data_IF_792426654375
#
_entry.id   IF_792426654375
#
_cell.length_a   1.000
_cell.length_b   1.000
_cell.length_c   1.000
_cell.angle_alpha   90.00
_cell.angle_beta   90.00
_cell.angle_gamma   90.00
#
_symmetry.space_group_name_H-M   'P 1'
#
loop_
_entity.id
_entity.type
_entity.pdbx_description
1 polymer ?
#
# COMPACT_ATOMS: atom_id res chain seq x y z
N UNK A 1 1.37 -42.87 11.48
CA UNK A 1 2.12 -43.23 9.99
C UNK A 1 1.45 -41.44 9.49
N UNK A 2 0.55 -41.24 9.97
CA UNK A 2 0.05 -39.58 9.79
C UNK A 2 0.67 -38.68 10.50
N UNK A 3 1.28 -39.35 11.64
CA UNK A 3 1.89 -37.51 12.06
C UNK A 3 3.21 -37.72 11.72
N UNK A 4 3.81 -38.79 11.49
CA UNK A 4 5.37 -38.71 10.88
C UNK A 4 5.49 -38.15 9.09
N UNK A 5 4.67 -38.33 8.47
CA UNK A 5 3.94 -37.62 7.51
C UNK A 5 4.25 -35.72 7.27
N UNK A 6 3.44 -35.36 8.72
CA UNK A 6 2.90 -33.91 8.52
C UNK A 6 4.24 -33.56 8.90
N UNK A 7 4.58 -34.33 10.05
CA UNK A 7 6.19 -33.30 10.50
C UNK A 7 7.11 -33.48 9.43
N UNK A 8 7.32 -34.35 8.59
CA UNK A 8 8.15 -34.60 7.46
C UNK A 8 7.58 -33.21 6.36
N UNK A 9 5.90 -33.33 6.21
CA UNK A 9 5.87 -32.04 5.36
C UNK A 9 6.11 -30.92 5.95
N UNK A 10 6.09 -30.60 7.16
CA UNK A 10 6.04 -28.89 7.68
C UNK A 10 7.56 -28.90 8.20
N UNK A 11 8.41 -29.77 8.12
CA UNK A 11 9.69 -29.53 7.52
C UNK A 11 10.46 -29.16 6.20
N UNK A 12 9.58 -29.55 5.39
CA UNK A 12 9.81 -29.77 4.13
C UNK A 12 9.50 -28.49 3.69
N UNK A 13 8.39 -27.62 3.86
CA UNK A 13 7.45 -26.21 3.87
C UNK A 13 8.67 -25.12 4.32
N UNK A 14 9.00 -25.81 5.82
CA UNK A 14 9.95 -24.66 5.85
C UNK A 14 11.12 -24.57 5.90
N UNK A 15 11.91 -25.69 4.81
CA UNK A 15 12.64 -25.39 3.87
C UNK A 15 12.71 -24.67 2.69
N UNK A 16 11.35 -24.91 1.50
CA UNK A 16 11.06 -24.28 0.95
C UNK A 16 10.72 -22.94 1.51
N UNK A 17 10.95 -22.03 1.54
CA UNK A 17 10.71 -20.35 1.60
C UNK A 17 9.67 -20.16 0.68
N UNK A 18 8.61 -20.49 0.32
CA UNK A 18 7.33 -20.09 -0.44
C UNK A 18 7.23 -19.11 -0.56
N UNK A 19 7.08 -17.91 -1.30
CA UNK A 19 7.11 -16.66 -1.50
C UNK A 19 5.41 -16.58 -0.49
N UNK A 20 5.53 -15.39 -0.22
CA UNK A 20 3.65 -14.55 0.42
C UNK A 20 2.53 -15.04 -0.55
N UNK A 21 2.84 -14.92 -1.91
CA UNK A 21 1.68 -15.29 -2.83
C UNK A 21 1.53 -16.85 -2.81
N UNK A 22 2.63 -17.15 -3.12
CA UNK A 22 2.79 -19.19 -3.29
C UNK A 22 2.04 -19.86 -1.99
N UNK A 23 2.66 -19.17 -0.51
CA UNK A 23 1.96 -19.88 0.71
C UNK A 23 0.55 -19.62 0.22
N UNK A 24 -0.32 -18.88 -0.07
CA UNK A 24 -1.51 -18.37 0.06
C UNK A 24 -2.31 -19.22 -1.05
N UNK A 25 -1.76 -19.58 -2.08
CA UNK A 25 -2.24 -20.22 -2.97
C UNK A 25 -2.41 -21.73 -2.22
N UNK A 26 -1.47 -22.31 -1.71
CA UNK A 26 -1.38 -23.39 -0.82
C UNK A 26 -2.12 -24.02 0.01
N UNK A 27 -2.46 -22.57 1.21
CA UNK A 27 -3.32 -22.68 2.44
C UNK A 27 -4.93 -22.70 1.48
N UNK A 28 -4.89 -21.96 0.68
CA UNK A 28 -6.74 -22.28 0.27
C UNK A 28 -7.22 -23.50 -0.31
N UNK A 29 -6.33 -24.19 -0.51
CA UNK A 29 -6.71 -26.08 -1.17
C UNK A 29 -6.71 -26.72 -0.20
N UNK A 30 -6.21 -26.40 0.72
CA UNK A 30 -6.56 -27.22 1.83
C UNK A 30 -7.49 -27.32 2.93
N UNK A 31 -8.53 -26.37 2.85
CA UNK A 31 -8.91 -26.16 4.00
C UNK A 31 -11.09 -26.53 3.77
N UNK A 32 -11.45 -27.01 2.91
CA UNK A 32 -12.47 -27.22 2.70
C UNK A 32 -13.17 -28.74 2.38
N UNK A 33 -12.32 -29.65 2.77
CA UNK A 33 -12.84 -31.13 2.48
C UNK A 33 -13.15 -31.73 3.85
N UNK A 34 -12.65 -31.34 4.98
CA UNK A 34 -12.96 -31.93 6.52
C UNK A 34 -14.18 -31.57 7.13
N UNK A 35 -15.42 -30.69 6.77
CA UNK A 35 -16.41 -30.64 7.89
C UNK A 35 -17.66 -30.65 6.94
N UNK A 36 -17.86 -31.65 6.07
CA UNK A 36 -19.30 -32.13 6.05
C UNK A 36 -19.62 -33.71 6.47
N UNK A 37 -18.89 -34.28 7.06
CA UNK A 37 -19.20 -35.61 7.34
C UNK A 37 -20.02 -35.76 8.78
N UNK A 38 -20.15 -34.89 9.39
CA UNK A 38 -21.34 -35.43 10.61
C UNK A 38 -22.28 -34.61 11.38
N UNK A 39 -23.37 -35.03 10.66
CA UNK A 39 -24.89 -34.86 11.36
C UNK A 39 -25.80 -35.64 9.77
N UNK A 40 -25.98 -36.52 10.72
CA UNK A 40 -27.44 -37.62 10.39
C UNK A 40 -27.67 -38.55 11.32
N UNK A 41 -28.54 -38.86 12.04
CA UNK A 41 -28.52 -39.76 12.41
C UNK A 41 -29.22 -39.67 14.32
N UNK A 42 -30.57 -39.42 14.19
CA UNK A 42 -31.29 -40.82 15.35
C UNK A 42 -32.45 -39.30 16.13
N UNK A 43 -33.42 -39.09 15.84
CA UNK A 43 -34.74 -38.56 16.69
C UNK A 43 -34.40 -39.85 17.59
N UNK A 44 -35.26 -39.31 19.52
CA UNK A 44 -35.72 -40.17 20.24
C UNK A 44 -36.43 -38.99 21.06
N UNK A 45 -37.91 -38.95 21.94
CA UNK A 45 -38.29 -38.59 22.12
C UNK A 45 -38.50 -38.50 24.18
N UNK A 46 -38.43 -37.20 24.37
CA UNK A 46 -39.07 -36.43 25.75
C UNK A 46 -38.98 -37.99 27.11
N UNK A 47 -39.43 -37.12 28.57
CA UNK A 47 -40.15 -35.96 28.50
C UNK A 47 -39.55 -35.15 29.67
N UNK A 48 -40.64 -33.86 29.83
CA UNK A 48 -40.50 -32.70 30.67
C UNK A 48 -40.40 -32.74 32.40
N UNK A 49 -39.86 -32.22 32.62
CA UNK A 49 -39.80 -30.83 34.07
C UNK A 49 -39.09 -30.59 35.10
N UNK A 50 -39.28 -29.89 35.83
CA UNK A 50 -39.09 -28.54 35.95
C UNK A 50 -37.97 -27.88 36.95
N UNK A 51 -37.55 -26.42 36.51
CA UNK A 51 -37.47 -25.35 37.28
C UNK A 51 -36.38 -25.57 38.62
N UNK A 52 -35.38 -24.61 38.04
CA UNK A 52 -34.57 -23.38 39.36
C UNK A 52 -33.91 -22.19 38.17
N UNK A 53 -34.32 -20.74 39.11
CA UNK A 53 -33.74 -19.60 38.17
C UNK A 53 -32.54 -20.24 38.44
N UNK A 54 -31.61 -19.19 37.32
CA UNK A 54 -30.48 -18.63 37.01
C UNK A 54 -30.37 -17.37 36.57
N UNK A 55 -29.52 -16.24 37.22
CA UNK A 55 -29.40 -14.63 37.33
C UNK A 55 -29.07 -14.93 35.47
N UNK A 56 -29.48 -13.58 35.17
CA UNK A 56 -28.65 -13.15 33.99
C UNK A 56 -27.09 -13.07 33.71
N UNK A 57 -26.21 -14.00 32.64
CA UNK A 57 -25.37 -13.70 32.57
C UNK A 57 -25.26 -12.56 31.53
N UNK A 58 -23.98 -12.00 31.34
CA UNK A 58 -23.58 -10.69 30.21
C UNK A 58 -24.27 -11.42 28.72
N UNK A 59 -25.00 -10.38 28.31
CA UNK A 59 -25.52 -10.49 27.12
C UNK A 59 -24.11 -10.51 26.02
N UNK A 60 -24.17 -11.88 25.45
CA UNK A 60 -23.29 -11.86 24.05
C UNK A 60 -23.56 -11.01 23.25
N UNK A 61 -23.15 -9.89 23.00
CA UNK A 61 -23.40 -9.47 21.94
C UNK A 61 -23.59 -9.87 20.51
N UNK A 62 -24.60 -10.70 19.81
CA UNK A 62 -24.99 -11.17 18.89
C UNK A 62 -24.60 -9.90 17.60
N UNK A 63 -23.94 -9.83 16.94
CA UNK A 63 -23.92 -9.26 15.33
C UNK A 63 -24.83 -9.54 14.86
N UNK A 64 -25.89 -8.40 14.78
CA UNK A 64 -27.04 -8.25 14.19
C UNK A 64 -26.67 -8.41 12.05
N UNK A 65 -26.86 -9.33 11.86
CA UNK A 65 -26.26 -9.63 10.22
C UNK A 65 -27.36 -8.40 9.58
N UNK A 66 -26.13 -7.37 9.15
CA UNK A 66 -26.77 -6.26 8.42
C UNK A 66 -27.51 -7.47 7.24
N UNK A 67 -28.48 -6.32 7.25
CA UNK A 67 -29.18 -6.62 5.13
C UNK A 67 -28.08 -6.91 4.47
N UNK A 68 -27.84 -7.73 3.26
CA UNK A 68 -27.21 -7.68 2.24
C UNK A 68 -27.46 -5.80 1.63
N UNK A 69 -25.58 -5.83 1.15
CA UNK A 69 -25.86 -4.37 1.14
C UNK A 69 -26.09 -4.30 -0.81
N UNK A 70 -27.52 -4.07 -1.42
CA UNK A 70 -27.26 -4.14 -2.70
C UNK A 70 -26.35 -3.11 -3.22
N UNK A 71 -25.20 -3.52 -4.21
CA UNK A 71 -24.62 -2.82 -5.35
C UNK A 71 -25.29 -2.95 -6.81
N UNK A 72 -24.50 -2.26 -7.32
CA UNK A 72 -25.13 -2.08 -8.89
C UNK A 72 -24.50 -3.61 -9.55
N UNK A 73 -23.65 -4.34 -8.73
CA UNK A 73 -23.37 -5.44 -9.71
C UNK A 73 -21.64 -5.35 -10.35
N UNK A 74 -21.71 -4.14 -10.87
CA UNK A 74 -20.30 -3.24 -11.10
C UNK A 74 -19.22 -2.73 -10.08
N UNK A 75 -17.98 -2.50 -10.49
CA UNK A 75 -16.99 -1.39 -10.03
C UNK A 75 -15.98 -0.94 -10.46
N UNK A 76 -15.45 0.37 -10.88
CA UNK A 76 -14.50 0.43 -11.68
C UNK A 76 -13.56 1.28 -11.23
N UNK A 77 -12.19 0.92 -11.16
CA UNK A 77 -11.39 1.38 -10.34
C UNK A 77 -10.34 2.13 -10.50
N UNK A 78 -9.34 2.88 -11.07
CA UNK A 78 -8.62 3.65 -11.46
C UNK A 78 -7.18 3.98 -10.37
N UNK A 79 -6.49 3.01 -10.10
CA UNK A 79 -5.40 2.77 -9.10
C UNK A 79 -3.68 2.99 -9.66
N UNK A 80 -3.26 2.34 -8.54
CA UNK A 80 -1.54 1.76 -8.91
C UNK A 80 -1.35 0.60 -9.67
N UNK A 81 -0.52 0.22 -9.75
CA UNK A 81 -0.37 -1.37 -10.49
C UNK A 81 -0.27 -2.06 -9.20
N UNK A 82 -0.55 -3.67 -9.04
CA UNK A 82 -0.66 -4.01 -7.93
C UNK A 82 -0.88 -3.61 -6.20
N UNK A 83 -1.83 -2.98 -6.50
CA UNK A 83 -1.82 -2.50 -5.11
C UNK A 83 -2.96 -2.80 -4.23
N UNK A 84 -3.75 -3.94 -4.63
CA UNK A 84 -5.10 -4.82 -4.18
C UNK A 84 -4.52 -5.90 -3.83
N UNK A 85 -4.88 -6.86 -2.83
CA UNK A 85 -4.68 -8.14 -2.57
C UNK A 85 -5.90 -8.93 -3.63
N UNK A 86 -5.52 -9.49 -4.28
CA UNK A 86 -6.03 -10.52 -5.36
C UNK A 86 -7.32 -11.37 -4.73
N UNK A 87 -6.65 -11.91 -3.72
CA UNK A 87 -7.82 -12.44 -2.30
C UNK A 87 -9.13 -11.05 -1.99
N UNK A 88 -8.38 -10.29 -1.78
CA UNK A 88 -9.40 -9.27 -1.89
C UNK A 88 -10.36 -9.13 -2.22
N UNK A 89 -9.73 -9.07 -3.71
CA UNK A 89 -10.79 -8.47 -4.94
C UNK A 89 -11.58 -9.64 -5.27
N UNK A 90 -11.38 -10.92 -5.23
CA UNK A 90 -11.96 -12.16 -4.92
C UNK A 90 -13.09 -11.99 -4.17
N UNK A 91 -12.90 -11.79 -2.75
CA UNK A 91 -13.33 -12.17 -1.47
C UNK A 91 -14.88 -10.91 -1.64
N UNK A 92 -14.56 -9.84 -2.28
CA UNK A 92 -15.55 -8.42 -2.52
C UNK A 92 -16.23 -8.98 -3.87
N UNK A 93 -15.73 -9.52 -4.74
CA UNK A 93 -16.73 -9.36 -5.99
C UNK A 93 -17.78 -10.90 -5.14
N UNK A 94 -17.68 -11.79 -4.82
CA UNK A 94 -18.16 -12.61 -4.69
C UNK A 94 -19.23 -12.17 -3.32
N UNK A 95 -19.00 -11.76 -2.11
CA UNK A 95 -19.99 -11.23 -1.18
C UNK A 95 -20.73 -10.17 -1.93
N UNK A 96 -20.58 -9.28 -2.58
CA UNK A 96 -21.16 -8.17 -3.20
C UNK A 96 -21.77 -8.48 -4.68
N UNK A 97 -21.58 -9.46 -4.90
CA UNK A 97 -22.28 -9.62 -5.89
C UNK A 97 -21.72 -9.09 -7.89
N UNK A 98 -20.29 -8.58 -7.57
CA UNK A 98 -19.43 -7.76 -8.76
C UNK A 98 -19.42 -8.78 -9.48
N UNK A 99 -20.38 -8.60 -10.70
CA UNK A 99 -19.72 -9.33 -11.99
C UNK A 99 -18.82 -8.88 -13.05
N UNK A 100 -19.18 -6.93 -12.73
CA UNK A 100 -18.41 -6.65 -13.83
C UNK A 100 -17.27 -5.86 -13.00
N UNK A 101 -15.72 -5.95 -13.00
CA UNK A 101 -14.90 -5.49 -12.52
C UNK A 101 -13.84 -4.79 -13.80
N UNK A 102 -13.58 -3.58 -13.59
CA UNK A 102 -12.64 -2.99 -14.22
C UNK A 102 -11.31 -2.31 -13.32
N UNK A 103 -10.65 -2.77 -13.44
CA UNK A 103 -9.16 -2.28 -12.53
C UNK A 103 -7.88 -1.22 -13.53
N UNK A 104 -7.99 -0.19 -13.83
CA UNK A 104 -6.82 0.66 -14.88
C UNK A 104 -6.23 0.85 -14.08
N UNK A 105 -5.06 1.26 -15.01
CA UNK A 105 -3.33 1.74 -13.32
C UNK A 105 -2.95 2.92 -14.22
N UNK A 106 -2.09 4.06 -13.17
CA UNK A 106 -1.69 5.15 -13.24
C UNK A 106 -0.25 4.97 -12.43
N UNK A 107 0.88 5.68 -13.12
CA UNK A 107 2.01 5.34 -12.36
C UNK A 107 2.49 6.63 -11.44
N UNK A 108 1.41 7.32 -11.56
CA UNK A 108 1.91 8.82 -11.02
C UNK A 108 0.34 9.65 -10.44
N UNK A 109 0.32 10.29 -9.60
CA UNK A 109 -0.70 10.95 -8.70
C UNK A 109 -0.53 11.70 -10.27
N UNK A 110 0.18 13.00 -10.71
CA UNK A 110 0.22 13.64 -11.88
C UNK A 110 -0.75 13.27 -12.70
N UNK A 111 -0.47 11.54 -12.95
CA UNK A 111 -1.27 11.34 -14.44
C UNK A 111 -2.77 11.03 -14.08
N UNK A 112 -2.95 10.07 -12.70
CA UNK A 112 -3.93 10.48 -12.36
C UNK A 112 -5.42 11.99 -12.44
N UNK A 113 -4.47 12.95 -12.33
CA UNK A 113 -5.07 14.40 -12.16
C UNK A 113 -5.08 14.65 -13.45
N UNK A 114 -4.50 14.66 -14.09
CA UNK A 114 -4.41 15.01 -16.40
C UNK A 114 -5.16 14.09 -16.95
N UNK A 115 -5.55 12.78 -16.45
CA UNK A 115 -6.72 12.22 -17.01
C UNK A 115 -8.26 12.40 -16.73
N UNK A 116 -8.12 13.01 -15.20
CA UNK A 116 -9.75 13.37 -14.44
C UNK A 116 -9.97 14.81 -15.58
N UNK A 117 -8.61 15.47 -15.55
CA UNK A 117 -8.92 17.20 -16.14
C UNK A 117 -9.32 16.93 -17.56
N UNK A 118 -8.47 15.84 -18.46
CA UNK A 118 -9.35 15.46 -19.48
C UNK A 118 -10.79 14.97 -20.01
N UNK A 119 -11.10 14.75 -18.40
CA UNK A 119 -13.14 14.55 -18.82
C UNK A 119 -12.80 13.02 -18.07
N UNK A 120 -11.95 12.36 -17.39
CA UNK A 120 -12.62 10.70 -17.04
C UNK A 120 -13.30 10.74 -15.64
N UNK A 121 -14.02 11.40 -15.22
CA UNK A 121 -15.06 11.97 -14.28
C UNK A 121 -16.22 10.90 -14.83
N UNK A 122 -16.33 10.01 -14.28
CA UNK A 122 -17.59 9.12 -14.56
C UNK A 122 -17.43 8.16 -14.83
N UNK A 123 -16.12 7.78 -15.52
CA UNK A 123 -15.31 6.69 -15.95
C UNK A 123 -15.08 5.57 -14.79
N UNK A 124 -14.73 5.89 -13.76
CA UNK A 124 -14.66 5.17 -12.69
C UNK A 124 -15.01 5.33 -11.14
N UNK A 125 -15.32 4.60 -10.39
CA UNK A 125 -16.10 4.95 -8.76
C UNK A 125 -14.79 5.17 -8.00
N UNK A 126 -13.98 4.58 -7.99
CA UNK A 126 -12.81 4.75 -7.16
C UNK A 126 -11.47 5.40 -7.50
N UNK A 127 -10.79 6.14 -6.55
CA UNK A 127 -9.19 6.02 -7.03
C UNK A 127 -8.31 5.96 -5.92
N UNK A 128 -7.21 5.51 -6.01
CA UNK A 128 -6.52 5.67 -4.43
C UNK A 128 -5.31 6.58 -4.83
N UNK A 129 -5.58 7.94 -4.57
CA UNK A 129 -4.33 9.08 -4.35
C UNK A 129 -3.64 8.91 -3.13
N UNK A 130 -2.29 9.47 -3.46
CA UNK A 130 -1.45 9.85 -2.05
C UNK A 130 -2.37 11.18 -1.60
N UNK A 131 -2.11 11.14 -0.51
CA UNK A 131 -3.26 12.22 0.43
C UNK A 131 -3.07 13.43 0.21
N UNK A 132 -1.45 14.27 0.18
CA UNK A 132 -1.43 15.57 -0.46
C UNK A 132 -2.15 16.02 -1.78
N UNK A 133 -2.40 15.34 -2.74
CA UNK A 133 -3.29 15.41 -4.24
C UNK A 133 -4.94 15.42 -3.71
N UNK A 134 -5.45 15.40 -2.33
CA UNK A 134 -6.81 15.37 -2.19
C UNK A 134 -7.31 16.76 -2.54
N UNK A 135 -6.45 17.72 -1.66
CA UNK A 135 -6.98 19.18 -2.11
C UNK A 135 -6.91 19.74 -3.28
N UNK A 136 -6.35 18.81 -4.32
CA UNK A 136 -6.46 19.63 -6.05
C UNK A 136 -7.39 19.00 -6.13
N UNK A 137 -7.61 17.54 -6.48
CA UNK A 137 -9.03 16.94 -6.43
C UNK A 137 -10.40 17.54 -6.12
N UNK A 138 -9.86 17.63 -4.82
CA UNK A 138 -11.10 18.57 -4.37
C UNK A 138 -11.44 19.82 -5.48
N UNK A 139 -10.10 20.94 -5.25
CA UNK A 139 -10.57 22.00 -5.90
C UNK A 139 -10.98 21.80 -7.81
N UNK A 140 -10.85 20.84 -7.82
CA UNK A 140 -10.98 20.50 -9.48
C UNK A 140 -12.67 19.92 -9.73
N UNK A 141 -12.97 19.82 -8.07
CA UNK A 141 -14.58 19.15 -8.44
C UNK A 141 -14.43 17.42 -9.03
N UNK A 142 -13.45 16.86 -9.31
CA UNK A 142 -13.08 15.70 -9.15
C UNK A 142 -13.52 14.14 -8.36
N UNK A 143 -13.85 14.71 -7.03
CA UNK A 143 -14.07 13.68 -5.65
C UNK A 143 -15.95 13.79 -5.31
N UNK A 144 -16.76 12.77 -4.72
CA UNK A 144 -17.48 13.03 -4.52
C UNK A 144 -17.69 12.54 -2.79
N UNK A 145 -18.09 13.36 -2.27
CA UNK A 145 -18.19 13.31 -0.35
C UNK A 145 -18.42 11.76 -0.37
N UNK A 146 -17.89 11.03 1.03
CA UNK A 146 -18.05 10.12 1.60
C UNK A 146 -19.29 10.04 2.15
N UNK A 147 -20.24 9.26 1.97
CA UNK A 147 -21.70 8.98 2.86
C UNK A 147 -21.27 8.07 4.35
N UNK A 148 -20.28 8.63 5.10
CA UNK A 148 -20.57 7.87 6.39
C UNK A 148 -21.41 7.10 6.94
N UNK A 149 -22.50 7.32 6.71
CA UNK A 149 -23.50 6.26 7.23
C UNK A 149 -23.17 4.89 6.44
N UNK A 150 -23.01 5.05 5.37
CA UNK A 150 -22.52 3.35 4.20
C UNK A 150 -21.40 2.88 4.85
N UNK A 151 -19.85 3.54 5.53
CA UNK A 151 -18.59 3.24 5.58
C UNK A 151 -18.81 3.20 7.04
N UNK A 152 -19.13 2.31 8.09
CA UNK A 152 -19.60 2.38 10.15
C UNK A 152 -17.81 1.94 9.83
N UNK A 153 -17.15 0.81 9.32
CA UNK A 153 -15.62 1.02 9.30
C UNK A 153 -14.59 1.57 9.41
N UNK A 154 -14.76 2.99 8.96
CA UNK A 154 -14.10 4.22 9.42
C UNK A 154 -13.99 4.65 10.75
N UNK A 155 -14.48 4.42 11.80
CA UNK A 155 -13.92 4.16 13.51
C UNK A 155 -12.76 3.60 13.34
N UNK A 156 -12.48 2.65 12.88
CA UNK A 156 -11.42 1.63 13.29
C UNK A 156 -10.48 2.31 12.79
N UNK A 157 -10.33 3.17 12.10
CA UNK A 157 -8.78 3.96 11.95
C UNK A 157 -8.20 4.63 12.82
N UNK A 158 -6.99 4.86 13.30
CA UNK A 158 -5.97 5.46 14.33
C UNK A 158 -6.95 6.99 14.17
N UNK A 159 -6.41 7.61 15.35
CA UNK A 159 -7.07 9.09 15.29
C UNK A 159 -6.14 9.66 14.75
N UNK A 160 -4.85 9.59 15.50
CA UNK A 160 -3.67 9.90 14.50
C UNK A 160 -3.99 10.24 12.99
N UNK A 161 -4.11 9.46 12.31
CA UNK A 161 -4.99 9.35 10.56
C UNK A 161 -6.09 10.05 10.07
N UNK A 162 -6.99 10.78 11.10
CA UNK A 162 -8.24 11.66 11.20
C UNK A 162 -7.74 13.16 10.96
N UNK A 163 -8.59 13.49 10.27
CA UNK A 163 -8.62 15.54 10.08
C UNK A 163 -7.03 15.92 10.29
N UNK A 164 -6.56 15.43 9.04
CA UNK A 164 -5.59 15.80 8.44
C UNK A 164 -5.64 16.91 8.03
N UNK A 165 -4.03 18.08 7.03
CA UNK A 165 -4.22 18.98 6.52
C UNK A 165 -5.03 18.73 5.43
N UNK A 166 -5.13 17.83 4.45
CA UNK A 166 -5.54 17.39 3.07
C UNK A 166 -6.66 17.39 3.40
N UNK A 167 -7.35 16.69 4.52
CA UNK A 167 -8.83 16.89 4.47
C UNK A 167 -9.32 17.21 6.00
N UNK A 168 -9.34 18.06 6.20
CA UNK A 168 -9.66 18.61 8.05
C UNK A 168 -11.10 18.06 9.01
N UNK A 169 -11.77 17.92 7.41
CA UNK A 169 -13.06 17.32 7.65
C UNK A 169 -13.26 16.19 8.03
N UNK A 170 -12.86 14.93 7.25
CA UNK A 170 -12.86 14.05 7.01
C UNK A 170 -14.14 13.46 5.82
N UNK A 171 -14.19 14.35 5.00
CA UNK A 171 -15.50 14.50 3.83
C UNK A 171 -15.03 13.66 2.80
N UNK A 172 -13.70 13.18 2.62
CA UNK A 172 -13.29 12.97 1.04
C UNK A 172 -12.18 11.73 0.85
N UNK A 173 -11.98 11.79 1.71
CA UNK A 173 -10.99 10.51 1.85
C UNK A 173 -10.90 9.19 3.37
N UNK A 174 -10.47 8.58 2.43
CA UNK A 174 -10.37 6.94 3.73
C UNK A 174 -8.85 6.54 3.80
N UNK A 175 -7.85 6.56 4.71
CA UNK A 175 -6.87 6.20 4.54
C UNK A 175 -6.57 4.81 4.66
N UNK A 176 -5.74 4.66 3.10
CA UNK A 176 -5.68 2.81 3.02
C UNK A 176 -4.66 2.49 3.34
N UNK A 177 -3.15 3.28 3.37
CA UNK A 177 -2.00 2.40 3.72
C UNK A 177 -1.00 3.71 3.70
N UNK A 178 0.17 3.54 4.72
CA UNK A 178 1.26 4.29 4.34
C UNK A 178 2.82 3.66 4.55
N UNK A 179 3.61 4.26 3.57
CA UNK A 179 4.77 4.00 3.74
C UNK A 179 5.76 5.04 3.62
N UNK A 180 6.90 4.72 3.74
CA UNK A 180 8.28 5.44 3.27
C UNK A 180 8.77 5.20 1.62
N UNK A 181 9.75 6.33 1.63
CA UNK A 181 10.71 6.44 0.43
C UNK A 181 11.94 6.26 0.77
N UNK A 182 12.63 5.40 0.15
CA UNK A 182 13.70 4.62 0.81
C UNK A 182 15.00 4.44 -0.51
N UNK A 183 15.92 3.86 0.03
CA UNK A 183 17.06 3.14 -0.38
C UNK A 183 17.18 1.84 -0.76
N UNK A 184 16.90 0.90 -1.63
CA UNK A 184 16.71 -0.39 -1.89
C UNK A 184 18.32 -0.81 -2.28
N UNK A 185 18.72 -1.74 -2.15
CA UNK A 185 20.47 -2.16 -2.00
C UNK A 185 20.63 -3.71 -3.09
N UNK A 186 21.20 -4.49 -3.55
CA UNK A 186 21.63 -5.99 -3.66
C UNK A 186 23.27 -5.57 -2.81
N UNK A 187 23.11 -5.99 -1.71
CA UNK A 187 24.16 -5.79 -1.11
C UNK A 187 25.45 -7.15 -1.29
N UNK A 188 25.23 -8.03 -2.46
CA UNK A 188 25.95 -8.38 -2.77
C UNK A 188 27.20 -7.94 -3.78
N UNK A 189 26.31 -6.93 -4.32
CA UNK A 189 26.65 -5.82 -5.71
C UNK A 189 27.54 -4.69 -4.69
N UNK A 190 26.69 -4.46 -4.19
CA UNK A 190 26.90 -2.21 -3.27
C UNK A 190 27.37 -2.76 -2.19
N UNK A 191 28.48 -2.84 -1.87
CA UNK A 191 29.41 -3.38 -0.48
C UNK A 191 29.77 -2.05 0.36
N UNK A 192 29.26 -1.43 -0.31
CA UNK A 192 29.12 0.61 0.71
C UNK A 192 27.97 0.21 1.63
N UNK A 193 28.53 0.81 2.36
CA UNK A 193 27.70 1.06 4.10
C UNK A 193 26.95 2.40 3.49
N UNK A 194 25.82 1.89 2.58
CA UNK A 194 24.32 3.23 2.31
C UNK A 194 23.52 3.61 3.42
N UNK A 195 23.54 4.28 4.26
CA UNK A 195 22.12 4.89 4.92
C UNK A 195 21.73 6.06 5.04
N UNK A 196 22.21 7.13 4.59
CA UNK A 196 21.86 8.20 3.92
C UNK A 196 21.73 8.64 2.41
N UNK A 197 20.93 9.83 2.33
CA UNK A 197 20.85 9.96 0.74
C UNK A 197 22.16 10.97 0.49
N UNK A 198 22.70 11.36 1.46
CA UNK A 198 24.01 11.72 0.87
C UNK A 198 25.02 10.95 0.62
N UNK A 199 24.66 9.73 1.21
CA UNK A 199 25.74 8.74 0.49
C UNK A 199 25.38 7.72 -0.62
N UNK A 200 24.10 7.60 -1.20
CA UNK A 200 23.26 7.33 -2.39
C UNK A 200 23.94 8.02 -3.38
N UNK A 201 23.40 9.34 -3.20
CA UNK A 201 24.40 10.53 -4.18
C UNK A 201 26.17 10.11 -4.43
N UNK A 202 26.86 9.92 -3.64
CA UNK A 202 28.06 9.47 -3.70
C UNK A 202 28.66 8.46 -3.99
N UNK A 203 27.87 7.14 -4.02
CA UNK A 203 27.83 5.62 -4.56
C UNK A 203 27.41 5.55 -5.60
N UNK A 204 26.52 6.39 -6.36
CA UNK A 204 25.51 6.19 -7.57
C UNK A 204 26.74 6.08 -8.73
N UNK A 205 27.78 7.01 -8.99
CA UNK A 205 28.47 6.74 -10.00
C UNK A 205 29.23 5.58 -10.08
N UNK A 206 29.39 4.99 -9.38
CA UNK A 206 30.29 3.40 -9.19
C UNK A 206 29.12 2.15 -9.68
N UNK A 207 27.85 2.54 -9.63
CA UNK A 207 26.93 2.05 -10.01
C UNK A 207 26.39 2.36 -11.57
N UNK A 208 26.79 3.03 -12.42
CA UNK A 208 26.45 3.44 -13.32
C UNK A 208 25.33 3.04 -14.49
N UNK A 209 24.02 3.54 -14.61
CA UNK A 209 22.80 2.34 -15.66
C UNK A 209 22.86 1.73 -14.92
N UNK A 210 23.27 1.10 -13.19
CA UNK A 210 22.58 0.13 -12.13
C UNK A 210 22.08 0.51 -11.67
N UNK A 211 20.93 1.83 -11.39
CA UNK A 211 20.18 2.49 -10.71
C UNK A 211 18.85 2.91 -11.04
N UNK A 212 17.99 1.80 -10.40
CA UNK A 212 16.03 2.32 -10.57
C UNK A 212 15.54 3.40 -9.98
N UNK A 213 14.71 4.22 -10.48
CA UNK A 213 14.26 5.27 -9.72
C UNK A 213 12.73 5.15 -9.99
N UNK A 214 11.80 5.52 -8.61
CA UNK A 214 10.17 5.62 -9.38
C UNK A 214 10.22 6.99 -9.99
N UNK A 215 9.06 7.03 -11.05
CA UNK A 215 8.64 7.81 -11.64
C UNK A 215 7.64 8.66 -10.82
N UNK A 216 8.29 9.13 -10.21
CA UNK A 216 7.28 10.02 -9.15
C UNK A 216 8.06 11.48 -8.30
N UNK A 217 7.60 12.42 -8.71
CA UNK A 217 8.82 13.82 -8.60
C UNK A 217 8.47 14.16 -7.36
N UNK A 218 7.54 13.66 -6.79
CA UNK A 218 7.30 13.80 -4.76
C UNK A 218 8.80 13.36 -4.77
N UNK A 219 8.41 11.73 -4.26
CA UNK A 219 9.42 10.92 -3.92
C UNK A 219 11.14 11.47 -4.20
N UNK A 220 11.17 11.28 -5.75
CA UNK A 220 12.56 12.25 -6.88
C UNK A 220 13.21 12.82 -5.20
N UNK A 221 12.30 14.55 -5.38
CA UNK A 221 12.90 15.35 -5.06
C UNK A 221 13.52 15.45 -3.19
N UNK A 222 12.80 13.99 -2.63
CA UNK A 222 13.51 13.52 -1.35
C UNK A 222 13.98 13.24 -1.02
N UNK A 223 15.12 12.85 -2.23
CA UNK A 223 16.45 12.84 -1.77
C UNK A 223 17.50 13.23 -2.19
N UNK A 224 17.63 14.33 -2.85
CA UNK A 224 18.27 15.59 -3.01
C UNK A 224 18.33 16.89 -1.70
N UNK A 225 17.00 16.99 -1.25
CA UNK A 225 16.90 18.03 -1.13
C UNK A 225 16.98 17.74 0.75
N UNK A 226 16.73 16.22 0.95
CA UNK A 226 17.25 15.59 2.73
C UNK A 226 18.60 15.67 2.21
N UNK A 227 19.26 15.27 1.39
CA UNK A 227 20.54 14.88 1.61
C UNK A 227 21.27 16.23 1.86
N UNK A 228 20.41 17.44 1.39
CA UNK A 228 21.20 18.63 1.64
C UNK A 228 20.73 19.34 2.84
N UNK A 229 20.35 18.75 3.68
CA UNK A 229 19.53 19.13 5.09
C UNK A 229 18.19 19.93 4.67
N UNK A 230 17.51 20.40 3.80
CA UNK A 230 16.55 20.81 3.47
C UNK A 230 15.12 20.16 3.72
N UNK A 231 14.05 20.82 3.88
CA UNK A 231 12.24 20.33 3.92
C UNK A 231 12.36 19.63 2.59
N UNK A 232 11.73 18.54 2.43
CA UNK A 232 11.21 18.04 1.06
C UNK A 232 10.39 19.15 0.78
N UNK A 233 9.22 19.52 0.86
CA UNK A 233 8.40 20.84 0.26
C UNK A 233 9.20 22.02 0.25
N UNK A 234 10.42 22.15 0.67
CA UNK A 234 11.07 23.15 -0.13
C UNK A 234 10.70 24.14 -1.35
N UNK A 235 10.38 25.28 -1.88
CA UNK A 235 9.93 26.29 -2.61
C UNK A 235 11.26 27.07 -3.31
N UNK A 236 12.04 27.20 -2.24
CA UNK A 236 12.67 28.22 -2.09
C UNK A 236 14.11 27.87 -3.38
N UNK A 237 14.07 28.97 -4.24
CA UNK A 237 15.30 28.46 -5.84
C UNK A 237 16.56 28.86 -5.47
N UNK A 238 16.93 28.89 -4.55
CA UNK A 238 18.59 28.19 -4.07
C UNK A 238 18.17 26.89 -3.52
N UNK A 239 17.57 26.12 -2.74
CA UNK A 239 17.17 25.13 -2.58
C UNK A 239 16.97 24.07 -3.48
N UNK A 240 16.58 24.42 -4.26
CA UNK A 240 16.11 23.87 -5.67
C UNK A 240 17.17 24.03 -6.58
N UNK A 241 17.88 24.60 -6.77
CA UNK A 241 18.72 24.78 -7.72
C UNK A 241 20.10 23.78 -7.41
N UNK A 242 20.36 23.76 -5.72
CA UNK A 242 21.01 22.71 -5.68
C UNK A 242 20.66 21.34 -5.12
N UNK A 243 19.56 21.19 -5.49
CA UNK A 243 18.74 19.83 -5.54
C UNK A 243 18.74 19.37 -6.74
N UNK A 244 19.08 20.45 -8.08
CA UNK A 244 18.44 20.07 -9.24
C UNK A 244 20.15 19.76 -9.95
N UNK A 245 21.37 20.20 -9.19
CA UNK A 245 22.74 19.77 -9.09
C UNK A 245 22.73 18.42 -8.91
N UNK A 246 22.17 17.82 -7.71
CA UNK A 246 22.17 16.53 -6.94
C UNK A 246 21.57 15.24 -8.52
N UNK A 247 20.28 16.31 -8.93
CA UNK A 247 19.86 15.47 -9.83
C UNK A 247 20.42 15.14 -11.11
N UNK A 248 20.82 16.66 -11.64
CA UNK A 248 21.47 16.49 -12.54
C UNK A 248 22.81 15.35 -12.88
N UNK A 249 23.47 15.22 -11.83
CA UNK A 249 24.81 14.35 -11.37
C UNK A 249 24.55 12.88 -11.34
N UNK A 250 22.80 12.77 -10.69
CA UNK A 250 22.54 11.29 -11.27
C UNK A 250 21.99 10.73 -12.24
N UNK A 251 21.57 11.91 -12.91
CA UNK A 251 20.83 11.26 -14.25
C UNK A 251 21.52 10.34 -15.59
N UNK A 252 22.67 11.04 -15.15
CA UNK A 252 23.47 9.49 -16.35
C UNK A 252 23.61 8.42 -15.99
N UNK A 253 23.33 8.06 -14.53
CA UNK A 253 23.61 6.83 -13.58
C UNK A 253 22.61 6.06 -13.73
N UNK A 254 20.90 6.72 -14.09
CA UNK A 254 19.89 6.23 -13.77
C UNK A 254 19.50 4.90 -14.99
N UNK A 255 19.01 3.46 -14.69
CA UNK A 255 18.70 2.96 -15.31
C UNK A 255 17.32 3.19 -16.26
N UNK A 256 16.61 3.19 -15.35
CA UNK A 256 15.11 3.75 -15.61
C UNK A 256 14.37 4.54 -14.59
N UNK A 257 12.84 5.07 -15.02
CA UNK A 257 12.44 5.91 -14.24
C UNK A 257 11.34 4.53 -14.21
N UNK A 258 11.09 3.92 -13.50
CA UNK A 258 9.85 3.04 -13.29
C UNK A 258 8.79 2.81 -11.65
N UNK A 259 7.84 3.22 -11.47
CA UNK A 259 6.39 2.53 -10.67
C UNK A 259 6.10 1.26 -10.63
N UNK A 260 5.88 0.82 -11.42
CA UNK A 260 4.77 -0.24 -11.75
C UNK A 260 5.78 -1.76 -11.55
N UNK A 261 6.81 -1.84 -11.86
CA UNK A 261 7.37 -3.04 -11.59
C UNK A 261 9.08 -2.68 -11.46
N UNK A 262 9.08 -1.96 -10.54
CA UNK A 262 10.70 -1.28 -10.04
C UNK A 262 11.59 -2.18 -9.75
N UNK A 263 10.97 -3.25 -9.12
CA UNK A 263 11.34 -4.17 -8.17
C UNK A 263 11.87 -5.40 -9.35
N UNK A 264 11.51 -5.75 -10.19
CA UNK A 264 12.13 -6.21 -11.66
C UNK A 264 13.64 -6.29 -11.92
N UNK A 265 14.03 -4.86 -12.09
CA UNK A 265 15.12 -5.05 -12.69
C UNK A 265 16.27 -5.15 -11.50
N UNK A 266 15.94 -5.30 -10.30
CA UNK A 266 16.86 -5.73 -9.19
C UNK A 266 16.53 -7.05 -9.08
N UNK A 267 15.41 -7.37 -9.41
CA UNK A 267 15.35 -9.18 -9.57
C UNK A 267 16.60 -9.83 -9.96
N UNK A 268 16.76 -9.31 -11.89
CA UNK A 268 17.51 -9.47 -12.70
C UNK A 268 18.96 -9.22 -12.66
N UNK A 269 18.95 -8.92 -11.34
CA UNK A 269 20.67 -7.94 -10.76
C UNK A 269 20.78 -6.67 -12.17
N UNK A 270 19.94 -5.93 -12.87
CA UNK A 270 20.27 -5.13 -14.17
C UNK A 270 20.32 -4.08 -13.43
N UNK A 271 19.63 -3.68 -12.20
CA UNK A 271 18.96 -2.66 -11.04
C UNK A 271 19.96 -3.35 -10.11
N UNK A 272 21.54 -2.63 -9.17
CA UNK A 272 21.39 -2.98 -7.88
C UNK A 272 21.31 -2.19 -6.63
N UNK A 273 20.73 -0.85 -6.73
CA UNK A 273 20.71 0.37 -6.13
C UNK A 273 19.99 1.08 -6.36
N UNK A 274 18.69 1.50 -6.04
CA UNK A 274 17.13 2.56 -5.85
C UNK A 274 17.21 2.82 -5.37
N UNK A 275 15.68 4.44 -5.70
CA UNK A 275 15.21 4.96 -4.62
C UNK A 275 13.88 4.85 -5.24
N UNK A 276 13.10 3.87 -3.93
CA UNK A 276 12.06 3.17 -4.11
C UNK A 276 11.13 2.67 -3.11
N UNK A 277 10.23 2.24 -3.38
CA UNK A 277 9.12 1.98 -2.43
C UNK A 277 9.28 0.80 -1.52
N UNK A 278 8.71 0.18 -0.03
CA UNK A 278 8.59 -1.05 0.11
C UNK A 278 7.90 -1.82 -0.42
N UNK A 279 6.82 -1.73 -0.86
CA UNK A 279 6.10 -3.06 -1.39
C UNK A 279 6.79 -4.28 -2.20
N UNK A 280 7.80 -3.32 -3.59
CA UNK A 280 8.22 -4.71 -3.98
C UNK A 280 9.51 -4.78 -3.97
N UNK A 281 9.83 -4.22 -3.22
CA UNK A 281 11.17 -4.74 -2.78
C UNK A 281 11.39 -5.67 -1.66
N UNK A 282 10.01 -5.46 -0.62
CA UNK A 282 9.91 -6.91 0.72
C UNK A 282 9.75 -8.20 -0.58
N UNK A 283 8.83 -8.18 -1.47
CA UNK A 283 8.96 -9.70 -2.11
C UNK A 283 9.99 -9.79 -2.50
N UNK A 284 11.66 -9.43 -2.97
CA UNK A 284 13.00 -9.51 -3.38
C UNK A 284 13.84 -9.77 -1.71
N UNK A 285 13.25 -9.17 -0.73
CA UNK A 285 14.00 -9.32 0.54
C UNK A 285 13.26 -11.20 0.78
N UNK A 286 12.00 -11.51 0.77
CA UNK A 286 11.40 -12.72 1.16
C UNK A 286 12.18 -13.64 0.28
N UNK A 287 12.31 -13.63 -1.06
CA UNK A 287 13.02 -14.64 -2.24
C UNK A 287 14.15 -15.11 -1.71
N UNK A 288 14.68 -16.29 -1.20
CA UNK A 288 16.10 -16.72 -1.24
C UNK A 288 17.01 -16.44 -2.18
N UNK A 289 16.68 -16.00 -3.48
CA UNK A 289 17.30 -16.12 -4.30
C UNK A 289 17.77 -14.81 -4.55
N UNK A 290 17.19 -13.47 -3.95
CA UNK A 290 17.31 -12.01 -4.09
C UNK A 290 17.17 -11.17 -2.42
N UNK A 291 17.51 -12.80 -1.51
CA UNK A 291 17.52 -12.40 0.01
C UNK A 291 18.66 -11.64 0.62
N UNK A 292 19.77 -11.28 -0.68
CA UNK A 292 20.66 -10.33 -0.63
C UNK A 292 19.90 -8.53 -0.90
N UNK A 293 18.68 -8.50 -0.98
CA UNK A 293 17.87 -7.25 -1.15
C UNK A 293 18.01 -6.78 0.48
N UNK A 294 18.41 -5.21 0.44
CA UNK A 294 18.06 -4.25 1.45
C UNK A 294 17.32 -3.48 0.92
N UNK A 295 16.25 -2.75 1.97
CA UNK A 295 15.81 -1.59 2.33
C UNK A 295 16.29 -0.81 3.28
N UNK A 296 16.23 0.60 3.08
CA UNK A 296 17.25 1.33 4.38
C UNK A 296 15.90 2.44 4.27
N UNK A 297 15.44 3.13 5.70
CA UNK A 297 14.81 4.15 5.79
C UNK A 297 15.78 5.49 5.89
N UNK A 298 15.78 6.28 4.83
CA UNK A 298 18.04 7.27 5.46
C UNK A 298 17.51 7.73 6.64
N UNK A 299 19.00 8.02 6.66
CA UNK A 299 18.73 8.74 8.85
C UNK A 299 18.90 10.42 8.56
N UNK A 300 19.43 10.74 7.42
CA UNK A 300 19.07 11.65 7.04
C UNK A 300 17.47 12.72 6.88
N UNK A 301 16.38 11.64 6.76
CA UNK A 301 15.14 11.67 6.81
C UNK A 301 15.11 11.05 5.48
N UNK A 302 13.37 11.18 5.43
CA UNK A 302 12.92 10.69 4.13
C UNK A 302 11.11 11.47 4.18
N UNK A 303 10.79 10.87 2.94
CA UNK A 303 9.60 11.27 2.77
C UNK A 303 8.36 9.87 3.51
N UNK A 304 7.58 10.28 5.04
CA UNK A 304 6.32 9.05 4.65
C UNK A 304 5.36 9.59 3.51
N UNK A 305 4.77 8.99 3.05
CA UNK A 305 3.78 8.83 1.92
C UNK A 305 2.12 8.44 3.11
N UNK A 306 0.92 8.45 2.90
CA UNK A 306 -0.19 8.02 2.63
C UNK A 306 -0.96 7.86 1.67
N UNK A 307 -1.12 6.90 1.31
CA UNK A 307 -2.85 6.75 -0.12
C UNK A 307 -4.10 6.72 0.88
N UNK A 308 -4.61 6.60 -0.09
CA UNK A 308 -6.45 7.01 0.37
C UNK A 308 -7.08 6.70 -0.37
N UNK A 309 -8.16 6.12 -0.10
CA UNK A 309 -9.63 5.87 -0.92
C UNK A 309 -10.53 7.08 -1.21
N UNK A 310 -10.71 7.47 -2.51
CA UNK A 310 -11.64 8.47 -2.77
C UNK A 310 -12.33 7.85 -3.89
N UNK A 311 -13.48 8.40 -3.11
CA UNK A 311 -14.66 8.55 -4.49
C UNK A 311 -14.87 8.84 -5.41
N UNK A 312 -14.72 8.83 -6.90
CA UNK A 312 -14.67 10.17 -7.68
C UNK A 312 -16.02 10.78 -8.28
N UNK A 313 -15.82 11.70 -8.64
CA UNK A 313 -17.54 12.51 -9.18
C UNK A 313 -17.86 11.73 -9.98
N UNK A 314 -18.92 12.00 -9.96
CA UNK A 314 -20.20 11.27 -10.74
C UNK A 314 -20.06 9.59 -10.98
N UNK A 315 -19.67 8.91 -9.59
CA UNK A 315 -19.38 7.39 -10.09
C UNK A 315 -20.28 6.77 -10.22
N UNK A 316 -20.15 5.67 -11.63
CA UNK A 316 -21.43 5.13 -12.21
C UNK A 316 -21.78 3.89 -11.19
N UNK A 317 -21.14 3.64 -10.34
CA UNK A 317 -21.82 2.74 -9.52
C UNK A 317 -21.34 2.85 -7.62
N UNK A 318 -22.06 3.83 -7.37
CA UNK A 318 -21.52 4.43 -6.04
C UNK A 318 -21.97 3.75 -4.77
N UNK A 319 -23.10 2.86 -4.82
CA UNK A 319 -23.48 1.61 -3.58
C UNK A 319 -22.09 0.92 -3.87
N UNK A 320 -21.73 0.31 -4.61
CA UNK A 320 -20.70 -0.31 -4.85
C UNK A 320 -19.50 0.49 -4.28
N UNK A 321 -19.05 1.35 -4.71
CA UNK A 321 -18.29 2.12 -3.78
C UNK A 321 -18.13 2.44 -2.70
N UNK A 322 -18.85 2.54 -2.08
CA UNK A 322 -19.19 2.87 -0.49
C UNK A 322 -19.09 1.28 0.21
N UNK A 323 -19.47 0.40 -0.32
CA UNK A 323 -19.32 -1.47 0.03
C UNK A 323 -18.10 -1.29 0.15
N UNK A 324 -17.96 -1.24 -0.93
CA UNK A 324 -15.59 -1.04 -0.74
C UNK A 324 -14.90 -0.44 -0.49
N UNK A 325 -15.74 0.76 0.16
CA UNK A 325 -14.85 1.65 1.11
C UNK A 325 -15.19 0.87 2.70
N UNK A 326 -16.22 0.39 3.21
CA UNK A 326 -16.35 0.03 4.25
C UNK A 326 -15.72 -1.67 4.39
N UNK A 327 -15.82 -2.79 3.11
CA UNK A 327 -15.27 -3.78 3.04
C UNK A 327 -13.80 -3.78 3.13
N UNK A 328 -12.79 -2.88 2.91
CA UNK A 328 -11.38 -3.32 2.80
C UNK A 328 -10.82 -2.38 3.92
N UNK A 329 -11.59 -2.13 5.25
CA UNK A 329 -11.49 -1.63 6.32
C UNK A 329 -11.69 -2.76 7.23
N UNK A 330 -12.26 -3.58 7.16
CA UNK A 330 -12.80 -4.68 7.95
C UNK A 330 -11.41 -5.74 7.81
N UNK A 331 -11.03 -5.85 9.41
CA UNK A 331 -9.76 -5.87 10.33
C UNK A 331 -8.98 -6.90 9.32
N UNK A 332 -9.58 -8.35 9.28
CA UNK A 332 -9.06 -9.05 8.85
C UNK A 332 -8.79 -8.72 7.21
N UNK A 333 -9.41 -8.45 6.55
CA UNK A 333 -9.57 -7.65 4.86
C UNK A 333 -7.92 -7.17 4.73
N UNK A 334 -8.00 -5.90 5.57
CA UNK A 334 -7.04 -4.45 5.70
C UNK A 334 -5.57 -5.75 6.05
N UNK A 335 -5.90 -6.62 7.05
CA UNK A 335 -4.79 -7.38 7.41
C UNK A 335 -4.10 -7.67 5.90
N UNK A 336 -4.94 -8.62 5.18
CA UNK A 336 -4.66 -9.06 3.79
C UNK A 336 -3.85 -8.12 2.75
N UNK A 337 -4.30 -6.80 2.85
CA UNK A 337 -3.72 -5.45 2.44
C UNK A 337 -2.33 -5.32 2.90
N UNK A 338 -2.17 -5.50 3.99
CA UNK A 338 -0.98 -5.43 4.51
C UNK A 338 0.19 -6.40 3.95
N UNK A 339 -0.07 -7.48 4.05
CA UNK A 339 0.27 -8.50 3.94
C UNK A 339 0.83 -8.43 2.65
N UNK A 340 -0.23 -8.15 1.73
CA UNK A 340 0.32 -8.41 0.19
C UNK A 340 1.26 -7.08 -0.44
N UNK A 341 0.94 -6.02 -0.01
CA UNK A 341 1.44 -5.05 -0.46
C UNK A 341 2.74 -4.36 0.20
N UNK A 342 2.92 -4.95 1.76
CA UNK A 342 3.99 -4.54 2.61
C UNK A 342 4.12 -3.16 3.19
N UNK A 343 2.52 -2.55 3.59
CA UNK A 343 2.69 -0.96 3.88
C UNK A 343 1.66 -0.97 5.12
N UNK A 344 2.02 -0.61 5.67
CA UNK A 344 1.60 -0.13 7.13
C UNK A 344 -0.18 -0.17 6.89
N UNK A 345 -0.80 -0.46 8.15
CA UNK A 345 -1.98 -0.49 8.08
C UNK A 345 -2.69 1.07 8.97
N UNK A 346 -3.49 1.70 8.62
CA UNK A 346 -4.30 3.06 9.44
C UNK A 346 -4.77 2.67 10.16
N UNK A 347 -5.25 0.64 10.16
CA UNK A 347 -6.67 0.54 11.16
C UNK A 347 -5.59 -0.60 12.15
N UNK A 348 -5.73 -0.14 13.32
CA UNK A 348 -5.00 -1.20 14.52
C UNK A 348 -5.93 -2.57 14.82
N UNK A 349 -7.03 -2.24 14.69
CA UNK A 349 -7.57 -3.58 14.92
C UNK A 349 -7.16 -4.76 13.85
N UNK A 350 -6.54 -4.37 12.60
CA UNK A 350 -5.93 -5.30 11.31
C UNK A 350 -4.87 -6.05 12.16
N UNK A 351 -3.91 -5.43 13.32
CA UNK A 351 -2.61 -5.52 13.68
C UNK A 351 -2.84 -7.19 14.33
N UNK A 352 -4.19 -7.71 14.62
CA UNK A 352 -4.49 -8.84 15.55
C UNK A 352 -4.51 -10.42 14.34
N UNK A 353 -4.24 -9.83 12.86
CA UNK A 353 -4.16 -10.58 11.96
C UNK A 353 -3.04 -10.59 11.07
N UNK A 354 -2.18 -9.86 11.75
CA UNK A 354 -0.75 -9.57 10.81
C UNK A 354 0.25 -10.21 11.46
N UNK A 355 0.75 -11.33 10.83
CA UNK A 355 2.16 -12.10 11.15
C UNK A 355 3.17 -11.31 12.42
N UNK A 356 3.35 -11.95 13.35
CA UNK A 356 4.74 -10.81 13.81
C UNK A 356 6.07 -10.58 13.46
N UNK A 357 6.70 -11.36 12.69
CA UNK A 357 7.48 -11.08 11.98
C UNK A 357 7.22 -9.96 11.04
N UNK A 358 5.76 -9.53 9.82
CA UNK A 358 5.74 -8.45 9.28
C UNK A 358 5.29 -6.90 10.31
N UNK A 359 4.65 -7.27 11.18
CA UNK A 359 4.44 -6.21 12.82
C UNK A 359 6.22 -6.13 13.21
N UNK A 360 7.26 -6.85 13.32
CA UNK A 360 8.09 -6.52 13.87
C UNK A 360 9.22 -5.56 12.87
N UNK A 361 8.86 -5.55 11.44
CA UNK A 361 9.19 -5.22 10.15
C UNK A 361 9.87 -3.59 10.49
N UNK A 362 10.82 -2.90 10.90
CA UNK A 362 11.07 -1.23 11.06
C UNK A 362 10.41 -0.93 9.77
N UNK A 363 11.02 -1.28 8.40
CA UNK A 363 10.56 -0.87 6.92
C UNK A 363 8.89 -0.83 6.72
N UNK A 364 8.36 -1.64 7.10
CA UNK A 364 6.70 -1.50 7.29
C UNK A 364 6.41 -1.01 8.28
N UNK A 365 6.31 -1.42 9.42
CA UNK A 365 6.13 -0.67 10.68
C UNK A 365 7.02 -0.03 11.34
N UNK A 366 7.21 1.56 10.60
CA UNK A 366 8.20 2.28 11.20
C UNK A 366 8.54 2.33 12.21
N UNK A 367 9.74 2.39 13.40
CA UNK A 367 9.81 2.60 14.77
C UNK A 367 9.41 4.12 15.01
N UNK A 368 9.03 4.45 16.35
CA UNK A 368 8.46 6.01 17.20
C UNK A 368 9.93 6.72 17.15
N UNK A 369 10.57 5.94 17.32
CA UNK A 369 12.43 6.63 17.65
C UNK A 369 13.04 7.05 15.74
N UNK A 370 12.40 6.64 14.82
CA UNK A 370 12.53 7.11 13.49
C UNK A 370 11.30 7.81 12.78
N UNK A 371 10.58 7.85 13.23
CA UNK A 371 8.78 8.53 12.58
C UNK A 371 9.76 10.29 12.81
N UNK A 372 10.26 10.73 13.78
CA UNK A 372 10.73 12.45 13.86
C UNK A 372 11.71 12.92 12.79
N UNK A 373 12.25 12.01 12.08
CA UNK A 373 13.26 12.28 10.75
C UNK A 373 12.17 12.12 9.52
N UNK A 374 11.31 11.63 9.64
CA UNK A 374 10.19 11.36 8.54
C UNK A 374 9.70 13.04 8.57
N UNK A 375 9.28 13.49 7.22
CA UNK A 375 8.41 14.90 6.75
C UNK A 375 7.15 13.82 5.62
N UNK A 376 5.89 14.57 6.21
CA UNK A 376 4.87 14.27 5.11
C UNK A 376 4.99 15.25 3.87
N UNK A 377 4.42 14.84 2.91
CA UNK A 377 4.46 15.90 1.47
C UNK A 377 3.35 16.89 1.69
N UNK A 378 3.49 18.04 1.22
CA UNK A 378 2.60 18.85 0.77
C UNK A 378 2.16 18.87 -0.68
N UNK A 379 1.01 19.79 -0.75
CA UNK A 379 0.96 20.27 -2.08
C UNK A 379 1.81 21.42 -2.79
N UNK A 380 2.90 20.65 -3.46
CA UNK A 380 4.02 21.61 -3.83
C UNK A 380 3.59 21.19 -5.71
N UNK A 381 3.46 20.20 -5.63
CA UNK A 381 3.73 19.50 -7.47
C UNK A 381 3.10 20.40 -7.96
N UNK A 382 2.73 21.00 -8.15
CA UNK A 382 2.73 22.50 -9.27
C UNK A 382 3.12 23.63 -8.76
N UNK A 383 4.64 23.99 -8.27
CA UNK A 383 5.68 24.72 -8.38
C UNK A 383 6.47 24.67 -9.54
N UNK A 384 6.29 25.80 -10.01
CA UNK A 384 7.38 25.84 -11.64
C UNK A 384 8.23 25.44 -11.89
N UNK A 385 9.16 25.62 -10.71
CA UNK A 385 10.67 25.60 -10.98
C UNK A 385 10.73 23.81 -10.86
N UNK A 386 10.19 23.37 -9.75
CA UNK A 386 9.94 21.78 -9.77
C UNK A 386 9.58 21.07 -10.73
N UNK A 387 8.69 21.26 -11.26
CA UNK A 387 8.20 20.96 -12.69
C UNK A 387 8.81 21.20 -13.70
N UNK A 388 10.21 22.60 -13.65
CA UNK A 388 10.96 22.72 -14.75
C UNK A 388 12.05 21.53 -14.21
N UNK A 389 12.60 21.49 -13.43
CA UNK A 389 13.58 20.51 -13.01
C UNK A 389 13.17 18.83 -12.82
N UNK A 390 11.98 18.97 -12.98
CA UNK A 390 11.98 17.27 -12.83
C UNK A 390 11.88 16.73 -14.28
N UNK A 391 11.58 18.07 -15.44
CA UNK A 391 10.97 17.81 -17.05
C UNK A 391 12.68 17.38 -17.61
N UNK A 392 13.60 18.20 -16.99
CA UNK A 392 14.97 18.40 -17.13
C UNK A 392 15.48 16.74 -16.87
N UNK A 393 15.20 16.45 -15.67
CA UNK A 393 15.90 15.03 -15.22
C UNK A 393 15.39 13.84 -15.88
N UNK A 394 14.23 14.08 -16.05
CA UNK A 394 13.68 13.00 -16.98
C UNK A 394 14.69 12.88 -18.59
N UNK A 395 14.57 13.82 -19.19
CA UNK A 395 15.26 14.01 -20.31
C UNK A 395 16.65 13.83 -20.59
N UNK A 396 17.47 13.87 -19.09
CA UNK A 396 18.75 13.76 -18.93
C UNK A 396 18.86 11.97 -18.88
N UNK A 397 18.33 11.69 -18.51
CA UNK A 397 18.30 9.82 -18.33
C UNK A 397 18.74 9.57 -19.45
N UNK A 398 19.42 8.30 -19.75
CA UNK A 398 19.80 7.64 -20.69
C UNK A 398 20.85 8.63 -22.37
N UNK A 399 21.28 9.43 -21.83
CA UNK A 399 21.77 10.46 -22.33
C UNK A 399 23.50 10.35 -22.77
#
# INVERSE_FOLDING_TARGET
VAEQDLDQLLRQMARTRVNRRGFMKAAGLGSFSAWLAACSGGASQAPASPSAASSPGPAASGSASAAPVQTEGALYMYNWADYISEENIETFRERFGITDWTYDIYPSNEELLTKLQGGATGLYDIAAPTAEFVPALVQGNFLQKIDWSKVPNQQLINEKFKKLWWDPNDEWQLPKDWGTTGISIRTKVVTEDVRTWKQFFEVAPKYSGRIIVVDSPGDVFTAPLKALGYSLNSVDPTELGQARELLMGLAPHVLALNSDTYEEPMRDEEAVLGLTWTGGIDELIADPATADTKYVIPEDGTLYWMDTWVILADPPHPEAAHAFLNFIHEPEIQAKETISNAYATPNDAAKEFIPEEILNDPTIFVPDDIFPRLEGAQDVSTDPLRVEIWEEFKSSIGG
#
